data_IF_347933247472
#
_entry.id   IF_347933247472
#
_cell.length_a   1.000
_cell.length_b   1.000
_cell.length_c   1.000
_cell.angle_alpha   90.00
_cell.angle_beta   90.00
_cell.angle_gamma   90.00
#
_symmetry.space_group_name_H-M   'P 1'
#
loop_
_entity.id
_entity.type
_entity.pdbx_description
1 polymer ?
#
# COMPACT_ATOMS: atom_id res chain seq x y z
N UNK A 1 -9.04 -7.36 20.71
CA UNK A 1 -8.43 -7.75 19.57
C UNK A 1 -7.18 -9.25 19.68
N UNK A 2 -7.93 -9.69 18.33
CA UNK A 2 -7.23 -11.10 18.12
C UNK A 2 -5.56 -10.91 17.96
N UNK A 3 -4.89 -11.15 18.77
CA UNK A 3 -3.21 -11.46 18.38
C UNK A 3 -3.15 -12.57 17.65
N UNK A 4 -3.27 -12.54 16.10
CA UNK A 4 -2.65 -13.51 15.33
C UNK A 4 -1.60 -13.74 14.80
N UNK A 5 -0.73 -13.00 15.55
CA UNK A 5 0.73 -12.96 15.32
C UNK A 5 1.63 -14.13 14.86
N UNK A 6 0.86 -15.30 15.31
CA UNK A 6 1.58 -16.67 15.37
C UNK A 6 1.32 -17.46 14.09
N UNK A 7 -0.73 -17.28 13.56
CA UNK A 7 -0.76 -17.91 13.12
C UNK A 7 -0.26 -17.93 11.08
N UNK A 8 -0.46 -19.60 10.63
CA UNK A 8 -0.28 -19.63 9.36
C UNK A 8 -1.43 -18.25 8.59
N UNK A 9 -0.49 -17.81 7.23
CA UNK A 9 -1.09 -16.74 6.94
C UNK A 9 -2.85 -16.76 6.28
N UNK A 10 -3.11 -17.83 5.60
CA UNK A 10 -3.98 -18.37 5.29
C UNK A 10 -5.32 -18.02 6.17
N UNK A 11 -5.02 -18.68 7.65
CA UNK A 11 -6.02 -18.58 9.03
C UNK A 11 -5.69 -17.16 9.26
N UNK A 12 -5.40 -16.40 9.11
CA UNK A 12 -5.38 -14.43 9.31
C UNK A 12 -5.72 -13.86 8.36
N UNK A 13 -6.00 -14.43 7.10
CA UNK A 13 -6.73 -13.96 6.06
C UNK A 13 -8.03 -14.13 6.04
N UNK A 14 -8.28 -15.68 6.32
CA UNK A 14 -9.73 -15.69 6.72
C UNK A 14 -10.47 -15.23 7.48
N UNK A 15 -9.95 -14.83 8.56
CA UNK A 15 -10.58 -14.43 9.42
C UNK A 15 -10.65 -12.55 9.45
N UNK A 16 -9.52 -11.69 8.82
CA UNK A 16 -9.67 -10.69 8.35
C UNK A 16 -10.56 -10.40 6.78
N UNK A 17 -10.69 -11.31 6.37
CA UNK A 17 -12.13 -11.27 5.13
C UNK A 17 -13.34 -11.75 5.77
N UNK A 18 -13.47 -12.66 6.47
CA UNK A 18 -14.74 -12.07 7.36
C UNK A 18 -14.87 -11.01 8.00
N UNK A 19 -14.08 -10.66 8.30
CA UNK A 19 -14.05 -9.32 9.21
C UNK A 19 -14.69 -7.82 8.12
N UNK A 20 -13.76 -7.81 6.90
CA UNK A 20 -14.22 -7.11 6.17
C UNK A 20 -15.68 -7.02 5.20
N UNK A 21 -15.72 -8.13 5.19
CA UNK A 21 -17.51 -9.20 4.99
C UNK A 21 -18.47 -8.39 5.70
N UNK A 22 -18.25 -8.67 6.64
CA UNK A 22 -19.06 -8.06 7.65
C UNK A 22 -19.42 -6.78 8.33
N UNK A 23 -17.88 -6.17 7.99
CA UNK A 23 -18.17 -4.33 7.92
C UNK A 23 -18.82 -3.68 6.12
N UNK A 24 -18.48 -4.11 5.37
CA UNK A 24 -19.18 -4.20 4.08
C UNK A 24 -20.85 -4.47 3.71
N UNK A 25 -20.88 -5.54 4.90
CA UNK A 25 -22.60 -5.35 4.83
C UNK A 25 -23.20 -4.91 5.57
N UNK A 26 -22.39 -4.53 6.71
CA UNK A 26 -23.45 -3.58 7.45
C UNK A 26 -23.31 -1.71 6.88
N UNK A 27 -21.65 -1.36 6.47
CA UNK A 27 -22.06 0.30 5.90
C UNK A 27 -22.91 -0.01 4.78
N UNK A 28 -23.07 -0.81 3.77
CA UNK A 28 -24.05 -1.25 2.74
C UNK A 28 -25.52 -0.65 2.74
N UNK A 29 -26.01 -1.25 4.38
CA UNK A 29 -27.33 -0.78 5.02
C UNK A 29 -27.36 0.76 5.16
N UNK A 30 -26.77 1.39 5.19
CA UNK A 30 -26.60 2.71 5.26
C UNK A 30 -26.39 3.52 4.28
N UNK A 31 -25.74 3.39 3.34
CA UNK A 31 -24.98 4.15 2.40
C UNK A 31 -24.35 3.25 1.69
N UNK A 32 -24.67 2.63 0.34
CA UNK A 32 -24.66 1.59 -0.85
C UNK A 32 -23.01 2.43 -1.45
N UNK A 33 -22.81 3.37 -1.53
CA UNK A 33 -21.55 3.84 -1.44
C UNK A 33 -19.91 3.73 -0.89
N UNK A 34 -20.62 3.61 0.14
CA UNK A 34 -19.13 3.21 0.83
C UNK A 34 -18.57 2.44 1.01
N UNK A 35 -17.28 2.38 1.11
CA UNK A 35 -16.06 1.17 0.44
C UNK A 35 -15.36 0.83 1.72
N UNK A 36 -15.01 -0.16 1.72
CA UNK A 36 -14.11 -1.15 2.86
C UNK A 36 -12.76 -1.40 1.99
N UNK A 37 -11.97 -1.00 2.75
CA UNK A 37 -10.36 -1.16 2.41
C UNK A 37 -9.52 -2.35 3.41
N UNK A 38 -8.74 -3.06 2.79
CA UNK A 38 -7.47 -3.74 3.29
C UNK A 38 -6.48 -2.73 3.55
N UNK A 39 -6.34 -2.51 4.87
CA UNK A 39 -5.23 -2.20 5.25
C UNK A 39 -3.88 -2.92 5.53
N UNK A 40 -2.67 -1.84 5.47
CA UNK A 40 -1.35 -2.69 4.90
C UNK A 40 -0.02 -2.19 5.08
N UNK A 41 1.12 -2.55 5.52
CA UNK A 41 2.06 -1.70 5.38
C UNK A 41 2.93 -1.71 4.30
N UNK A 42 3.87 -1.17 3.69
CA UNK A 42 4.90 -1.04 2.69
C UNK A 42 5.44 -2.46 2.44
N UNK A 43 5.79 -3.27 2.94
CA UNK A 43 6.39 -4.51 2.64
C UNK A 43 5.94 -5.49 1.29
N UNK A 44 6.27 -5.32 0.49
CA UNK A 44 5.47 -6.41 -0.70
C UNK A 44 5.77 -7.19 -0.68
N UNK A 45 7.25 -7.80 -1.03
CA UNK A 45 7.06 -8.90 -0.98
C UNK A 45 8.67 -9.84 0.36
N UNK A 46 8.82 -8.25 1.23
CA UNK A 46 9.06 -8.78 2.49
C UNK A 46 8.24 -8.60 3.15
N UNK A 47 8.28 -9.14 4.46
CA UNK A 47 7.78 -8.82 5.58
C UNK A 47 8.18 -7.97 6.55
N UNK A 48 7.64 -6.68 6.33
CA UNK A 48 8.44 -5.59 7.23
C UNK A 48 8.90 -5.70 8.91
N UNK A 49 8.61 -6.58 9.36
CA UNK A 49 8.82 -7.18 11.06
C UNK A 49 8.72 -8.46 11.48
N UNK A 50 8.94 -8.66 12.56
CA UNK A 50 8.32 -10.15 12.95
C UNK A 50 7.10 -10.31 13.16
N UNK A 51 6.53 -11.49 12.70
CA UNK A 51 5.21 -11.65 12.51
C UNK A 51 4.03 -11.06 11.97
N UNK A 52 4.71 -10.10 11.32
CA UNK A 52 4.50 -10.02 9.68
C UNK A 52 4.31 -10.16 8.41
N UNK A 53 3.22 -10.44 7.69
CA UNK A 53 3.43 -11.25 6.20
C UNK A 53 4.01 -9.70 5.33
N UNK A 54 4.16 -10.46 3.80
CA UNK A 54 4.20 -9.98 2.61
C UNK A 54 2.74 -9.43 2.41
N UNK A 55 2.53 -8.08 1.91
CA UNK A 55 1.85 -7.97 1.58
C UNK A 55 1.03 -8.32 0.10
N UNK A 56 2.13 -8.68 -0.73
CA UNK A 56 1.78 -9.48 -2.25
C UNK A 56 0.87 -10.80 -1.67
N UNK A 57 1.28 -11.70 -0.43
CA UNK A 57 0.08 -12.77 -0.38
C UNK A 57 -0.81 -12.29 0.49
N UNK A 58 -0.64 -11.24 0.74
CA UNK A 58 -1.85 -10.97 1.87
C UNK A 58 -3.16 -10.39 1.06
N UNK A 59 -2.76 -9.87 -0.34
CA UNK A 59 -3.74 -9.65 -1.23
C UNK A 59 -4.27 -10.41 -1.86
N UNK A 60 -3.00 -11.25 -2.70
CA UNK A 60 -3.23 -12.55 -3.18
C UNK A 60 -4.38 -13.65 -2.27
N UNK A 61 -4.48 -14.16 -0.86
CA UNK A 61 -4.92 -14.65 -0.36
C UNK A 61 -6.59 -13.47 -0.19
N UNK A 62 -6.76 -12.55 0.23
CA UNK A 62 -7.96 -11.54 -0.03
C UNK A 62 -8.62 -12.15 -1.04
N UNK A 63 -7.98 -11.84 -2.35
CA UNK A 63 -8.70 -12.15 -3.52
C UNK A 63 -8.79 -13.50 -3.72
N UNK A 64 -8.23 -14.77 -3.86
CA UNK A 64 -8.70 -15.79 -3.74
C UNK A 64 -10.10 -16.10 -2.54
N UNK A 65 -9.86 -15.85 -1.20
CA UNK A 65 -11.02 -16.11 -0.72
C UNK A 65 -11.73 -15.40 -0.83
N UNK A 66 -11.89 -13.98 -1.19
CA UNK A 66 -12.74 -13.16 -1.48
C UNK A 66 -13.53 -13.86 -2.33
N UNK A 67 -13.47 -14.33 -3.50
CA UNK A 67 -13.70 -14.92 -5.06
C UNK A 67 -14.52 -16.31 -4.62
N UNK A 68 -13.71 -16.81 -4.10
CA UNK A 68 -14.60 -18.28 -3.25
C UNK A 68 -16.04 -18.37 -2.39
N UNK A 69 -16.28 -17.40 -1.74
CA UNK A 69 -17.44 -17.19 -0.87
C UNK A 69 -18.53 -16.21 -1.59
N UNK A 70 -18.39 -15.77 -2.66
CA UNK A 70 -18.69 -14.65 -3.51
C UNK A 70 -18.18 -13.19 -3.30
N UNK A 71 -17.58 -12.60 -4.39
CA UNK A 71 -17.17 -11.45 -4.24
C UNK A 71 -17.78 -10.42 -4.18
N UNK A 72 -16.94 -9.16 -3.04
CA UNK A 72 -17.71 -8.25 -2.74
C UNK A 72 -16.28 -6.90 -2.84
N UNK A 73 -17.01 -6.02 -3.42
CA UNK A 73 -16.02 -4.58 -3.91
C UNK A 73 -15.37 -4.24 -2.55
N UNK A 74 -13.56 -4.27 -2.48
CA UNK A 74 -12.84 -4.13 -1.45
C UNK A 74 -12.24 -3.69 -1.75
N UNK A 75 -11.33 -2.38 -1.34
CA UNK A 75 -10.61 -1.15 -1.85
C UNK A 75 -9.00 -1.77 -0.85
N UNK A 76 -8.03 -1.05 -1.40
CA UNK A 76 -6.61 -1.25 -0.56
C UNK A 76 -6.41 0.26 -0.18
N UNK A 77 -5.91 0.21 1.39
CA UNK A 77 -5.14 1.52 1.87
C UNK A 77 -4.19 1.01 2.22
N UNK A 78 -2.82 1.66 1.67
CA UNK A 78 -1.68 1.36 1.82
C UNK A 78 -1.12 2.82 2.48
N UNK A 79 -0.40 2.23 3.51
CA UNK A 79 0.73 2.99 4.09
C UNK A 79 2.29 2.79 3.58
N UNK A 80 2.50 4.10 2.75
CA UNK A 80 3.69 3.88 1.31
C UNK A 80 4.74 4.79 2.31
N UNK A 81 5.26 4.31 3.22
CA UNK A 81 6.30 4.73 4.19
C UNK A 81 7.64 4.02 3.37
N UNK A 82 9.65 4.76 3.17
CA UNK A 82 10.19 4.50 2.72
C UNK A 82 10.73 3.38 3.66
N UNK A 83 11.44 2.35 2.95
CA UNK A 83 12.15 1.39 3.37
C UNK A 83 12.84 1.80 4.42
N UNK A 84 13.62 2.66 4.87
CA UNK A 84 14.19 3.18 5.88
C UNK A 84 13.45 4.65 5.98
N UNK A 85 12.67 4.59 6.96
CA UNK A 85 12.01 5.43 8.10
C UNK A 85 12.91 7.53 7.75
N UNK A 86 14.02 6.71 8.39
CA UNK A 86 15.18 7.94 8.66
C UNK A 86 15.34 8.23 7.24
N UNK A 87 15.39 7.97 5.64
CA UNK A 87 15.61 8.04 4.50
C UNK A 87 14.60 9.44 4.16
N UNK A 88 14.67 11.06 3.89
CA UNK A 88 13.48 11.50 3.10
C UNK A 88 13.37 11.40 1.61
N UNK A 89 14.97 11.18 1.18
CA UNK A 89 15.01 11.29 -0.21
C UNK A 89 14.76 9.46 -1.06
N UNK A 90 13.51 9.24 -1.07
CA UNK A 90 12.41 8.35 -1.61
C UNK A 90 12.83 8.13 -3.01
N UNK A 91 13.56 8.50 -3.74
CA UNK A 91 14.41 8.54 -4.29
C UNK A 91 15.51 7.49 -4.86
N UNK A 92 16.02 7.63 -4.09
CA UNK A 92 17.40 7.00 -3.49
C UNK A 92 16.69 5.40 -2.42
N UNK A 93 16.02 5.29 -2.66
CA UNK A 93 15.62 3.97 -1.98
C UNK A 93 15.34 2.96 -2.63
N UNK A 94 17.14 2.03 -2.68
CA UNK A 94 17.37 1.43 -3.71
C UNK A 94 16.35 -0.02 -3.12
N UNK A 95 15.44 -0.45 -2.17
CA UNK A 95 14.74 -1.45 -2.02
C UNK A 95 13.46 -1.04 -2.44
N UNK A 96 13.17 -0.39 -2.90
CA UNK A 96 11.39 0.12 -3.35
C UNK A 96 12.23 0.13 -5.10
N UNK A 97 12.00 -1.03 -5.96
CA UNK A 97 11.82 -0.87 -7.73
C UNK A 97 10.60 -1.27 -7.85
N UNK A 98 10.84 -0.71 -9.48
CA UNK A 98 9.16 -0.71 -10.46
C UNK A 98 9.65 -2.18 -10.95
N UNK A 99 9.57 -3.26 -10.27
CA UNK A 99 9.47 -4.59 -10.42
C UNK A 99 8.42 -5.22 -9.40
N UNK A 100 7.39 -5.77 -10.01
CA UNK A 100 6.43 -6.84 -9.29
C UNK A 100 7.42 -7.55 -8.12
N UNK A 101 8.58 -7.90 -8.48
CA UNK A 101 9.50 -8.32 -7.40
C UNK A 101 10.20 -7.24 -6.44
N UNK A 102 9.43 -6.17 -6.30
CA UNK A 102 9.91 -5.56 -5.31
C UNK A 102 10.00 -5.54 -3.78
N UNK A 103 10.94 -5.16 -2.88
CA UNK A 103 11.07 -5.59 -1.57
C UNK A 103 9.47 -4.82 -0.93
N UNK A 104 10.06 -3.15 -0.69
CA UNK A 104 9.00 -2.29 -0.56
C UNK A 104 8.46 -1.63 -1.76
N UNK A 105 6.88 -1.30 -1.34
CA UNK A 105 6.13 -0.95 -2.35
C UNK A 105 5.91 0.67 -1.45
N UNK A 106 6.59 2.01 -2.15
CA UNK A 106 6.91 2.55 -1.08
C UNK A 106 6.41 4.54 -2.04
N UNK A 107 6.33 5.40 -1.44
CA UNK A 107 6.15 6.74 -2.52
C UNK A 107 6.95 6.56 -4.12
N UNK A 108 7.88 6.24 -3.99
CA UNK A 108 8.95 5.94 -5.21
C UNK A 108 8.57 5.28 -6.36
N UNK A 109 7.46 4.05 -5.76
CA UNK A 109 7.40 3.27 -6.53
C UNK A 109 5.61 2.81 -6.76
N UNK A 110 4.44 3.70 -6.51
CA UNK A 110 2.95 2.83 -6.30
C UNK A 110 2.28 2.55 -7.46
N UNK A 111 3.30 2.78 -8.53
CA UNK A 111 2.77 1.71 -10.40
C UNK A 111 3.16 0.46 -10.14
N UNK A 112 3.91 -0.18 -8.70
CA UNK A 112 3.41 -1.31 -8.58
C UNK A 112 2.56 -1.99 -7.97
N UNK A 113 1.70 -1.10 -6.96
CA UNK A 113 0.36 -1.26 -6.66
C UNK A 113 -0.87 -1.15 -7.83
N UNK A 114 -0.43 -0.13 -9.07
CA UNK A 114 -1.14 0.29 -9.98
C UNK A 114 -1.08 -0.65 -10.73
N UNK A 115 -0.21 -1.64 -10.93
CA UNK A 115 0.28 -2.76 -11.97
C UNK A 115 -0.65 -4.02 -11.33
N UNK A 116 -0.45 -4.29 -9.98
CA UNK A 116 -1.36 -5.46 -9.31
C UNK A 116 -2.78 -5.36 -9.46
N UNK A 117 -3.67 -4.24 -9.11
CA UNK A 117 -4.99 -3.87 -9.42
C UNK A 117 -5.44 -3.84 -11.10
N UNK A 118 -4.82 -3.91 -11.75
CA UNK A 118 -4.54 -3.67 -13.21
C UNK A 118 -4.69 -5.10 -13.74
N UNK A 119 -4.03 -6.16 -13.01
CA UNK A 119 -4.22 -7.69 -13.60
C UNK A 119 -5.60 -8.18 -13.53
N UNK A 120 -6.25 -8.34 -14.92
CA UNK A 120 -7.87 -8.41 -14.48
C UNK A 120 -8.66 -10.04 -13.17
N UNK A 121 -7.58 -10.79 -12.95
CA UNK A 121 -7.91 -11.25 -12.05
C UNK A 121 -8.08 -11.14 -10.47
N UNK A 122 -7.40 -9.52 -10.24
CA UNK A 122 -7.43 -8.70 -9.21
C UNK A 122 -8.66 -7.94 -8.83
N UNK A 123 -9.19 -7.54 -10.27
CA UNK A 123 -10.59 -6.81 -10.89
C UNK A 123 -12.01 -7.44 -9.91
N UNK A 124 -12.21 -6.64 -9.32
CA UNK A 124 -14.10 -7.24 -8.71
C UNK A 124 -14.82 -7.39 -9.95
N UNK A 125 -15.45 -8.77 -10.11
CA UNK A 125 -16.00 -9.50 -10.87
C UNK A 125 -15.61 -9.40 -12.25
N UNK A 126 -14.13 -9.81 -12.65
CA UNK A 126 -13.14 -9.57 -13.47
C UNK A 126 -12.99 -8.53 -14.22
N UNK A 127 -13.28 -6.99 -13.80
CA UNK A 127 -13.89 -5.84 -14.85
C UNK A 127 -13.64 -4.59 -14.09
N UNK A 128 -14.09 -4.67 -12.65
CA UNK A 128 -14.24 -3.56 -11.97
C UNK A 128 -12.63 -3.33 -11.24
N UNK A 129 -11.83 -2.04 -11.52
CA UNK A 129 -10.63 -1.72 -10.84
C UNK A 129 -10.79 -1.52 -9.34
N UNK A 130 -10.27 -2.19 -8.34
CA UNK A 130 -10.29 -1.66 -7.14
C UNK A 130 -9.64 -0.73 -6.81
N UNK A 131 -9.96 0.45 -5.61
CA UNK A 131 -9.48 2.11 -5.42
C UNK A 131 -8.03 1.39 -4.77
N UNK A 132 -7.21 2.45 -5.03
CA UNK A 132 -5.82 2.37 -4.15
C UNK A 132 -5.88 4.07 -3.29
N UNK A 133 -5.89 3.75 -2.34
CA UNK A 133 -5.81 4.97 -1.31
C UNK A 133 -4.43 5.09 -0.49
N UNK A 134 -3.85 5.87 -0.31
CA UNK A 134 -3.00 6.13 0.38
C UNK A 134 -3.31 6.77 1.79
N UNK A 135 -3.75 5.93 2.90
CA UNK A 135 -4.09 5.72 3.92
C UNK A 135 -2.91 6.60 5.50
N UNK A 136 -1.82 6.03 4.86
CA UNK A 136 -1.20 6.76 5.34
C UNK A 136 0.67 7.02 4.41
N UNK A 137 1.24 7.90 4.89
CA UNK A 137 2.36 8.20 3.89
C UNK A 137 3.38 8.96 4.72
N UNK A 138 4.37 8.77 5.17
CA UNK A 138 5.56 10.17 5.28
C UNK A 138 6.85 9.93 4.92
N UNK A 139 7.51 10.69 5.61
CA UNK A 139 9.23 10.72 5.52
C UNK A 139 9.41 11.51 6.81
N UNK A 140 10.78 11.54 7.54
CA UNK A 140 11.39 12.33 8.77
C UNK A 140 12.58 13.11 7.87
N UNK A 141 12.64 14.20 8.45
CA UNK A 141 13.75 15.48 7.99
C UNK A 141 14.67 14.71 9.01
N UNK A 142 15.93 14.74 8.68
CA UNK A 142 17.04 14.57 9.34
C UNK A 142 17.53 15.37 10.29
N UNK A 143 17.16 16.58 10.07
CA UNK A 143 17.35 17.77 10.95
C UNK A 143 16.17 19.31 10.35
N UNK A 144 16.18 19.91 11.39
CA UNK A 144 15.72 21.65 10.97
C UNK A 144 16.33 22.76 10.21
N UNK A 145 17.62 22.07 9.52
CA UNK A 145 18.25 22.50 8.05
C UNK A 145 17.56 22.61 7.43
N UNK A 146 17.38 23.60 6.22
CA UNK A 146 16.96 24.10 5.12
C UNK A 146 17.43 22.85 4.01
N UNK A 147 17.82 22.44 4.00
CA UNK A 147 18.21 21.41 3.21
C UNK A 147 17.35 19.65 3.28
N UNK A 148 17.72 19.51 4.43
CA UNK A 148 17.03 18.90 5.05
C UNK A 148 15.56 18.48 4.97
N UNK A 149 14.98 19.85 5.02
CA UNK A 149 13.29 20.03 5.12
C UNK A 149 13.13 19.96 3.55
N UNK A 150 13.99 20.77 2.58
CA UNK A 150 13.92 20.62 1.06
C UNK A 150 13.66 19.09 0.61
N UNK A 151 14.30 18.18 1.21
CA UNK A 151 14.91 16.68 0.80
C UNK A 151 13.23 16.20 1.26
N UNK A 152 13.05 16.35 2.73
CA UNK A 152 11.51 15.84 3.08
C UNK A 152 10.10 16.26 1.92
N UNK A 153 10.09 17.27 1.87
CA UNK A 153 9.21 17.99 0.76
C UNK A 153 9.25 17.64 -0.75
N UNK A 154 10.37 17.55 -1.34
CA UNK A 154 11.12 16.61 -2.45
C UNK A 154 10.14 15.40 -2.53
N UNK A 155 10.45 14.91 -0.97
CA UNK A 155 10.19 13.19 -1.58
C UNK A 155 8.68 12.67 -1.32
N UNK A 156 8.03 13.63 -0.72
CA UNK A 156 6.78 14.02 -0.97
C UNK A 156 5.80 14.16 -2.35
N UNK A 157 7.00 15.05 -3.50
CA UNK A 157 6.55 15.02 -4.78
C UNK A 157 6.77 14.14 -5.76
N UNK A 158 7.58 13.21 -5.58
CA UNK A 158 8.17 12.32 -6.52
C UNK A 158 7.53 10.93 -6.25
N UNK A 159 6.33 10.83 -7.41
CA UNK A 159 5.72 9.90 -7.41
C UNK A 159 5.82 9.07 -8.95
N UNK A 160 7.04 9.21 -9.57
CA UNK A 160 7.38 8.53 -10.53
C UNK A 160 8.63 8.08 -10.61
N UNK A 161 9.13 7.43 -12.23
CA UNK A 161 10.11 7.04 -12.40
C UNK A 161 10.81 8.36 -13.09
N UNK A 162 10.41 9.49 -13.18
CA UNK A 162 10.63 10.26 -13.39
C UNK A 162 11.73 11.44 -12.58
N UNK A 163 11.27 11.13 -11.24
CA UNK A 163 11.88 11.81 -9.87
C UNK A 163 13.59 12.26 -9.95
N UNK A 164 13.56 13.14 -9.84
CA UNK A 164 15.30 13.65 -10.02
C UNK A 164 15.26 13.99 -8.53
N UNK A 165 16.64 13.97 -7.88
CA UNK A 165 16.91 14.43 -6.53
C UNK A 165 16.57 16.13 -6.54
N UNK A 166 16.55 17.08 -5.62
CA UNK A 166 16.21 18.29 -5.02
C UNK A 166 16.38 19.14 -6.23
N UNK A 167 17.80 19.14 -6.60
CA UNK A 167 18.34 20.14 -6.88
C UNK A 167 18.23 19.94 -8.45
N UNK A 168 17.40 18.88 -8.66
CA UNK A 168 16.45 19.15 -10.45
C UNK A 168 14.71 19.88 -10.29
N UNK A 169 14.83 19.67 -9.11
CA UNK A 169 13.41 19.79 -9.34
C UNK A 169 12.25 20.80 -8.83
N UNK A 170 12.27 21.41 -10.24
CA UNK A 170 11.57 23.21 -9.73
C UNK A 170 11.01 23.23 -9.22
N UNK A 171 11.00 23.68 -7.90
CA UNK A 171 9.57 24.33 -6.85
C UNK A 171 8.71 24.73 -8.06
N UNK A 172 7.70 24.51 -8.54
CA UNK A 172 6.60 25.10 -8.97
C UNK A 172 5.55 25.16 -7.50
N UNK A 173 5.42 25.90 -7.01
CA UNK A 173 4.30 26.39 -6.43
C UNK A 173 3.49 27.82 -7.15
N UNK A 174 2.73 27.98 -7.45
CA UNK A 174 1.68 28.70 -7.74
C UNK A 174 0.66 28.75 -7.17
#
# INVERSE_FOLDING_TARGET
>A
ILVLWDKPIATFMDTYLRSMRMCYNIVHQYDQNSEVFISFSHGWNIAAGGGWYKVRDMLDFMNLFSKAEGDFFWSLACHSYPAQLGNPCTWDDAQATFSMDTEYVTLKNLEVLDKWVSIPQNQYKGGIRRSVWLSEAGTCSLSYADKDLQNQAAGFACDDESCLPPTQVPFKYS
#
